data_IF_230152581304
#
_entry.id   IF_230152581304
#
_cell.length_a   1.000
_cell.length_b   1.000
_cell.length_c   1.000
_cell.angle_alpha   90.00
_cell.angle_beta   90.00
_cell.angle_gamma   90.00
#
_symmetry.space_group_name_H-M   'P 1'
#
loop_
_entity.id
_entity.type
_entity.pdbx_description
1 polymer ?
#
# COMPACT_ATOMS: atom_id res chain seq x y z
N UNK A 1 4.20 -19.07 -17.02
CA UNK A 1 2.98 -19.35 -17.03
C UNK A 1 2.31 -18.20 -17.77
N UNK A 2 1.02 -18.28 -19.00
CA UNK A 2 0.80 -16.59 -19.66
C UNK A 2 0.09 -16.53 -18.16
N UNK A 3 -0.26 -15.01 -18.52
CA UNK A 3 -1.67 -14.32 -17.21
C UNK A 3 -2.79 -14.73 -17.63
N UNK A 4 -3.15 -15.25 -18.74
CA UNK A 4 -4.52 -15.49 -19.35
C UNK A 4 -5.11 -16.87 -19.35
N UNK A 5 -4.26 -17.59 -18.72
CA UNK A 5 -4.23 -19.16 -18.19
C UNK A 5 -4.20 -19.73 -17.45
N UNK A 6 -5.51 -19.39 -16.47
CA UNK A 6 -6.06 -20.12 -15.30
C UNK A 6 -7.23 -19.78 -15.37
N UNK A 7 -8.11 -20.71 -15.91
CA UNK A 7 -9.42 -20.96 -15.18
C UNK A 7 -9.73 -22.68 -14.53
N UNK A 8 -9.84 -22.04 -13.32
CA UNK A 8 -9.91 -23.29 -12.21
C UNK A 8 -9.43 -22.72 -10.91
N UNK A 9 -8.43 -21.50 -10.25
CA UNK A 9 -8.66 -21.16 -9.02
C UNK A 9 -9.48 -20.15 -9.03
N UNK A 10 -10.55 -19.33 -7.92
CA UNK A 10 -10.76 -18.35 -7.86
C UNK A 10 -10.13 -17.66 -8.23
N UNK A 11 -9.82 -16.26 -8.97
CA UNK A 11 -8.72 -15.68 -9.56
C UNK A 11 -8.48 -14.41 -8.37
N UNK A 12 -7.25 -15.05 -8.09
CA UNK A 12 -6.34 -13.49 -6.96
C UNK A 12 -6.84 -12.46 -7.30
N UNK A 13 -7.08 -11.63 -6.42
CA UNK A 13 -7.67 -10.37 -6.69
C UNK A 13 -6.40 -9.54 -7.29
N UNK A 14 -6.76 -8.69 -8.64
CA UNK A 14 -4.97 -8.35 -9.12
C UNK A 14 -4.89 -7.09 -8.49
N UNK A 15 -3.13 -7.00 -8.71
CA UNK A 15 -2.31 -5.82 -7.55
C UNK A 15 -3.23 -4.83 -8.15
N UNK A 16 -3.47 -4.17 -9.69
CA UNK A 16 -3.78 -3.30 -10.13
C UNK A 16 -5.42 -2.93 -9.49
N UNK A 17 -6.21 -3.86 -9.08
CA UNK A 17 -7.55 -3.73 -8.57
C UNK A 17 -7.26 -3.26 -6.59
N UNK A 18 -5.91 -4.03 -5.78
CA UNK A 18 -5.70 -3.51 -4.08
C UNK A 18 -5.16 -2.44 -4.95
N UNK A 19 -4.70 -1.74 -5.87
CA UNK A 19 -4.14 -0.39 -5.64
C UNK A 19 -5.64 0.64 -5.92
N UNK A 20 -6.33 -0.13 -6.44
CA UNK A 20 -7.55 0.96 -6.76
C UNK A 20 -8.36 1.03 -5.89
N UNK A 21 -8.79 -0.34 -5.06
CA UNK A 21 -9.30 -0.19 -3.89
C UNK A 21 -8.39 0.79 -2.41
N UNK A 22 -7.26 0.57 -2.93
CA UNK A 22 -6.23 1.28 -1.45
C UNK A 22 -6.61 2.94 -2.06
N UNK A 23 -6.81 3.31 -2.82
CA UNK A 23 -6.35 4.76 -3.63
C UNK A 23 -7.99 5.40 -2.97
N UNK A 24 -8.98 4.14 -2.88
CA UNK A 24 -10.37 5.24 -2.92
C UNK A 24 -10.77 4.66 -1.46
N UNK A 25 -9.46 4.32 -0.50
CA UNK A 25 -9.80 4.01 1.30
C UNK A 25 -9.33 5.37 1.82
N UNK A 26 -9.78 5.33 3.42
CA UNK A 26 -9.32 6.64 3.99
C UNK A 26 -8.16 6.23 4.45
N UNK A 27 -7.19 5.51 4.68
CA UNK A 27 -6.32 5.32 4.72
C UNK A 27 -5.38 5.71 4.05
N UNK A 28 -5.63 5.83 2.41
CA UNK A 28 -4.76 6.28 1.65
C UNK A 28 -5.03 8.05 1.38
N UNK A 29 -6.86 8.18 2.28
CA UNK A 29 -6.46 9.85 2.18
C UNK A 29 -5.54 10.50 3.31
N UNK A 30 -5.33 9.61 4.34
CA UNK A 30 -4.67 10.30 5.42
C UNK A 30 -3.13 10.31 5.28
N UNK A 31 -2.69 9.36 4.00
CA UNK A 31 -1.28 9.09 4.15
C UNK A 31 -0.62 9.32 2.63
N UNK A 32 -1.46 9.75 2.13
CA UNK A 32 -1.01 9.99 0.31
C UNK A 32 -0.48 11.48 -0.10
N UNK A 33 -0.54 12.36 0.87
CA UNK A 33 0.39 13.73 1.28
C UNK A 33 1.58 13.39 1.28
N UNK A 34 1.92 11.91 1.41
CA UNK A 34 3.39 11.70 2.01
C UNK A 34 3.96 10.87 0.66
N UNK A 35 2.70 10.34 -0.25
CA UNK A 35 3.50 9.40 -1.37
C UNK A 35 3.78 10.52 -2.27
N UNK A 36 5.07 10.13 -2.87
CA UNK A 36 5.73 10.82 -4.41
C UNK A 36 5.77 9.89 -5.09
N UNK A 37 5.69 8.40 -5.44
CA UNK A 37 5.63 7.79 -6.57
C UNK A 37 4.82 7.07 -6.56
N UNK A 38 4.33 6.37 -7.83
CA UNK A 38 3.68 5.21 -8.26
C UNK A 38 4.30 3.44 -6.75
N UNK A 39 3.12 2.78 -7.25
CA UNK A 39 4.06 1.44 -6.73
C UNK A 39 5.18 0.82 -7.14
N UNK A 40 5.85 0.80 -6.49
CA UNK A 40 7.17 0.35 -6.43
C UNK A 40 7.33 -1.35 -6.12
N UNK A 41 6.90 -1.79 -5.21
CA UNK A 41 7.03 -3.18 -5.30
C UNK A 41 5.27 -3.36 -4.14
N UNK A 42 5.57 -4.78 -4.41
CA UNK A 42 4.59 -5.43 -3.62
C UNK A 42 4.76 -7.12 -3.38
N UNK A 43 3.86 -7.50 -2.32
CA UNK A 43 4.35 -8.84 -2.00
C UNK A 43 2.66 -9.33 -0.85
N UNK A 44 2.65 -10.68 -0.52
CA UNK A 44 1.63 -11.02 0.03
C UNK A 44 2.43 -12.00 1.05
N UNK A 45 1.85 -11.20 2.44
CA UNK A 45 2.39 -12.01 3.82
C UNK A 45 1.24 -12.43 4.65
N UNK A 46 1.01 -13.09 5.38
CA UNK A 46 0.01 -13.79 6.42
C UNK A 46 -1.46 -13.06 6.10
N UNK A 47 -1.89 -13.38 4.98
CA UNK A 47 -3.31 -12.82 4.04
C UNK A 47 -3.36 -11.02 3.56
N UNK A 48 -2.25 -10.71 4.37
CA UNK A 48 -2.10 -8.97 3.73
C UNK A 48 -1.55 -8.94 2.45
N UNK A 49 -1.89 -8.46 1.25
CA UNK A 49 -1.39 -7.67 0.29
C UNK A 49 -0.96 -6.53 1.10
N UNK A 50 1.00 -6.05 0.89
CA UNK A 50 1.85 -5.39 1.08
C UNK A 50 1.90 -4.58 0.20
N UNK A 51 2.06 -3.23 -0.28
CA UNK A 51 2.16 -2.21 -1.25
C UNK A 51 3.51 -1.56 -1.09
N UNK A 52 4.09 -1.26 -1.57
CA UNK A 52 5.47 -0.25 -1.46
C UNK A 52 4.98 0.74 -2.25
N UNK A 53 5.61 2.13 -1.57
CA UNK A 53 5.66 3.35 -1.93
C UNK A 53 7.38 4.11 -1.75
N UNK A 54 7.04 5.20 -2.11
CA UNK A 54 8.55 6.23 -1.89
C UNK A 54 7.14 7.26 -1.75
N UNK A 55 7.96 8.13 -0.17
CA UNK A 55 7.03 9.65 0.33
C UNK A 55 8.35 10.37 0.46
N UNK A 56 8.20 11.19 0.85
CA UNK A 56 8.59 12.16 1.68
C UNK A 56 8.19 12.57 3.05
N UNK A 57 8.28 12.90 4.11
CA UNK A 57 8.13 12.99 5.37
C UNK A 57 8.46 14.05 6.26
N UNK A 58 7.72 15.28 6.44
CA UNK A 58 8.55 16.58 7.31
C UNK A 58 8.56 17.55 5.77
N UNK A 59 9.06 18.70 5.72
CA UNK A 59 9.12 19.56 5.80
C UNK A 59 10.39 20.38 5.65
N UNK A 60 10.57 21.31 4.34
CA UNK A 60 11.64 22.45 4.56
C UNK A 60 13.07 21.79 4.35
N UNK A 61 13.87 21.75 5.14
CA UNK A 61 15.23 21.50 5.41
C UNK A 61 15.16 19.99 6.12
N UNK A 62 14.24 19.63 6.81
CA UNK A 62 13.82 18.75 7.88
C UNK A 62 12.93 17.31 6.95
N UNK A 63 12.62 17.92 5.58
CA UNK A 63 12.57 16.54 4.80
C UNK A 63 13.37 15.51 4.96
N UNK A 64 12.85 14.40 4.97
CA UNK A 64 13.66 13.32 4.88
C UNK A 64 12.84 12.04 4.08
N UNK A 65 13.37 11.21 3.24
CA UNK A 65 13.06 10.40 2.65
C UNK A 65 12.42 8.92 3.24
N UNK A 66 10.99 8.30 2.67
CA UNK A 66 10.28 7.69 3.21
C UNK A 66 10.04 6.36 2.30
N UNK A 67 9.51 5.33 3.02
CA UNK A 67 9.08 4.08 2.53
C UNK A 67 7.53 4.03 3.36
N UNK A 68 6.50 4.13 2.56
CA UNK A 68 5.29 4.11 2.59
C UNK A 68 4.13 2.80 2.50
N UNK A 69 4.32 2.08 3.52
CA UNK A 69 3.78 0.82 3.16
C UNK A 69 2.34 0.58 3.61
N UNK A 70 1.32 -0.01 3.04
CA UNK A 70 -0.10 -0.38 3.17
C UNK A 70 -0.45 -1.28 2.68
N UNK A 71 -0.61 -2.45 4.01
CA UNK A 71 -1.14 -3.89 4.21
C UNK A 71 -2.81 -3.64 3.60
N UNK A 72 -3.38 -4.11 3.00
CA UNK A 72 -4.88 -4.66 2.18
C UNK A 72 -4.76 -5.98 2.30
N UNK A 73 -6.07 -6.25 2.84
CA UNK A 73 -6.68 -7.87 2.88
C UNK A 73 -6.46 -8.03 1.48
N UNK A 74 -5.68 -9.07 1.22
CA UNK A 74 -5.39 -9.95 0.10
C UNK A 74 -6.57 -10.40 -1.25
N UNK A 75 -7.56 -10.54 -0.53
CA UNK A 75 -8.69 -10.78 -0.80
C UNK A 75 -10.06 -9.82 -1.14
N UNK A 76 -9.55 -9.14 -0.39
CA UNK A 76 -10.66 -7.33 -0.45
C UNK A 76 -10.56 -6.68 -2.12
N UNK A 77 -11.53 -6.81 -2.68
CA UNK A 77 -11.71 -5.63 -4.10
C UNK A 77 -13.15 -5.17 -3.97
N UNK A 78 -13.37 -4.13 -4.97
CA UNK A 78 -14.17 -3.43 -4.87
C UNK A 78 -15.58 -3.84 -5.07
N UNK A 79 -16.07 -5.01 -5.35
CA UNK A 79 -16.96 -5.95 -5.24
C UNK A 79 -17.48 -6.67 -4.10
N UNK A 80 -16.38 -6.85 -3.50
CA UNK A 80 -16.41 -7.46 -2.14
C UNK A 80 -16.71 -6.53 -0.79
N UNK A 81 -16.09 -5.60 -0.50
CA UNK A 81 -16.26 -4.46 0.43
C UNK A 81 -16.25 -3.09 0.08
N UNK A 82 -17.09 -2.62 0.71
CA UNK A 82 -17.35 -0.80 0.86
C UNK A 82 -15.93 0.16 1.38
N UNK A 83 -15.40 -0.69 2.75
CA UNK A 83 -13.98 0.18 3.07
C UNK A 83 -13.25 -1.40 3.18
N UNK A 84 -12.09 -1.41 2.99
CA UNK A 84 -11.00 -1.93 2.79
C UNK A 84 -10.38 -1.66 4.47
N UNK A 85 -10.29 -3.20 4.99
CA UNK A 85 -9.39 -2.73 6.20
C UNK A 85 -8.11 -2.53 5.80
N UNK A 86 -7.08 -1.52 6.24
CA UNK A 86 -5.34 -0.63 5.57
C UNK A 86 -5.15 -0.55 6.70
N UNK A 87 -4.16 -1.02 6.84
CA UNK A 87 -2.93 -0.59 7.94
C UNK A 87 -2.01 -0.02 7.15
N UNK A 88 -0.97 1.27 7.88
CA UNK A 88 -0.16 1.85 6.95
C UNK A 88 0.98 1.91 8.18
N UNK A 89 2.20 2.16 7.33
CA UNK A 89 2.96 2.35 7.87
C UNK A 89 4.16 2.83 7.43
N UNK A 90 4.64 4.04 8.29
CA UNK A 90 6.12 4.88 7.43
C UNK A 90 7.44 4.14 7.88
N UNK A 91 8.12 4.56 6.78
CA UNK A 91 9.47 3.58 7.39
C UNK A 91 10.38 4.57 6.70
N UNK A 92 11.17 5.23 7.96
CA UNK A 92 12.71 6.27 7.31
C UNK A 92 13.31 5.40 5.87
N UNK A 93 13.64 5.57 5.11
CA UNK A 93 14.18 4.57 3.90
C UNK A 93 15.95 4.65 4.35
N UNK A 94 16.39 5.81 5.13
CA UNK A 94 17.79 5.27 4.99
C UNK A 94 18.10 4.53 6.30
N UNK A 95 17.17 4.52 7.90
CA UNK A 95 17.81 3.52 8.64
C UNK A 95 16.58 2.27 8.86
N UNK A 96 15.56 2.26 7.99
CA UNK A 96 14.79 1.38 7.88
C UNK A 96 14.10 1.38 9.34
N UNK A 97 13.70 2.27 9.95
CA UNK A 97 12.91 2.61 10.98
C UNK A 97 11.91 3.14 10.90
N UNK A 98 10.81 2.36 12.11
CA UNK A 98 9.18 3.52 12.02
C UNK A 98 9.54 4.99 11.84
N UNK A 99 9.01 5.97 11.56
CA UNK A 99 8.87 6.98 11.38
C UNK A 99 7.52 7.70 12.29
N UNK A 100 7.55 7.48 13.94
CA UNK A 100 6.99 7.62 14.71
C UNK A 100 5.95 9.02 14.47
N UNK A 101 4.65 9.04 14.38
CA UNK A 101 4.04 10.47 14.56
C UNK A 101 4.42 10.72 15.67
N UNK A 102 4.95 12.29 15.75
CA UNK A 102 5.31 13.31 17.16
C UNK A 102 3.71 13.84 16.97
N UNK A 103 2.69 13.41 17.81
CA UNK A 103 1.65 13.94 18.21
C UNK A 103 1.66 15.82 18.18
#
# INVERSE_FOLDING_TARGET
GHPLGATGTPAAVPVAATVELLERSRAWQSASRVVRSALLDHWDDGGWRILQFAGVHGGGTAARPVLVLFAVDAAASLDTVREPAVRVSVIDADSGAPVMATA
#
